data_IF_588689619377
#
_entry.id   IF_588689619377
#
_cell.length_a   1.000
_cell.length_b   1.000
_cell.length_c   1.000
_cell.angle_alpha   90.00
_cell.angle_beta   90.00
_cell.angle_gamma   90.00
#
_symmetry.space_group_name_H-M   'P 1'
#
loop_
_entity.id
_entity.type
_entity.pdbx_description
1 polymer ?
#
# COMPACT_ATOMS: atom_id res chain seq x y z
N UNK A 1 38.47 48.59 -7.68
CA UNK A 1 37.96 46.67 -8.64
C UNK A 1 37.52 45.71 -6.64
N UNK A 2 36.76 45.30 -7.21
CA UNK A 2 35.93 44.19 -6.87
C UNK A 2 35.34 44.43 -5.20
N UNK A 3 34.65 43.68 -4.47
CA UNK A 3 33.56 42.88 -4.51
C UNK A 3 32.47 43.02 -3.73
N UNK A 4 30.86 42.54 -3.75
CA UNK A 4 30.05 42.61 -2.39
C UNK A 4 30.20 41.28 -2.05
N UNK A 5 30.59 41.01 -0.50
CA UNK A 5 29.92 40.08 0.33
C UNK A 5 28.94 39.72 0.51
N UNK A 6 27.82 39.31 0.10
CA UNK A 6 26.66 38.94 0.25
C UNK A 6 26.26 37.35 0.38
N UNK A 7 26.18 37.68 1.73
CA UNK A 7 26.02 35.45 2.42
C UNK A 7 24.88 35.18 1.64
N UNK A 8 24.74 34.36 0.52
CA UNK A 8 23.62 33.65 -0.11
C UNK A 8 23.62 32.35 1.15
N UNK A 9 22.30 32.94 1.93
CA UNK A 9 21.46 31.85 2.53
C UNK A 9 20.90 30.87 1.82
N UNK A 10 21.42 29.75 1.74
CA UNK A 10 21.37 28.62 1.03
C UNK A 10 19.66 27.75 1.89
N UNK A 11 18.67 27.88 1.77
CA UNK A 11 17.56 26.64 1.86
C UNK A 11 17.76 25.50 1.26
N UNK A 12 18.71 24.20 1.20
CA UNK A 12 18.42 23.27 0.58
C UNK A 12 17.26 22.23 0.99
N UNK A 13 16.08 22.50 0.57
CA UNK A 13 15.22 22.18 0.93
C UNK A 13 15.50 20.65 0.82
N UNK A 14 15.70 19.52 1.84
CA UNK A 14 15.32 18.32 1.63
C UNK A 14 14.46 17.91 0.64
N UNK A 15 14.70 17.59 -0.33
CA UNK A 15 13.42 16.33 -0.95
C UNK A 15 13.54 15.43 -0.16
N UNK A 16 12.53 15.38 0.22
CA UNK A 16 11.85 14.45 0.75
C UNK A 16 10.96 13.94 -0.24
N UNK A 17 11.80 12.61 -1.43
CA UNK A 17 11.13 12.61 -2.09
C UNK A 17 10.87 10.99 -1.45
N UNK A 18 8.90 11.49 -1.77
CA UNK A 18 8.44 10.15 -1.08
C UNK A 18 8.54 8.78 -1.66
N UNK A 19 9.00 8.01 -1.23
CA UNK A 19 9.84 6.52 -1.51
C UNK A 19 8.39 6.03 -1.78
N UNK A 20 7.81 6.24 -3.34
CA UNK A 20 6.83 5.55 -4.21
C UNK A 20 6.86 4.45 -4.79
N UNK A 21 6.75 3.20 -3.76
CA UNK A 21 6.97 2.27 -4.00
C UNK A 21 6.62 1.50 -5.36
N UNK A 22 7.93 1.12 -6.23
CA UNK A 22 8.09 0.93 -7.29
C UNK A 22 6.48 -0.01 -8.20
N UNK A 23 5.59 -0.80 -7.03
CA UNK A 23 4.84 -1.27 -7.46
C UNK A 23 3.27 -0.43 -6.95
N UNK A 24 3.56 0.60 -6.49
CA UNK A 24 2.30 1.56 -5.81
C UNK A 24 1.16 1.53 -7.82
N UNK A 25 1.57 1.34 -7.98
CA UNK A 25 0.55 1.54 -9.50
C UNK A 25 -0.20 0.58 -10.13
N UNK A 26 -0.19 -0.93 -9.67
CA UNK A 26 -0.56 -1.70 -10.71
C UNK A 26 -1.45 -3.13 -9.87
N UNK A 27 -1.91 -2.49 -8.26
CA UNK A 27 -2.91 -2.49 -7.68
C UNK A 27 -3.80 -1.75 -6.86
N UNK A 28 -3.97 -0.86 -7.56
CA UNK A 28 -5.26 0.34 -6.42
C UNK A 28 -6.57 0.15 -6.99
N UNK A 29 -7.28 -0.95 -6.08
CA UNK A 29 -8.79 -0.76 -6.04
C UNK A 29 -9.07 0.77 -6.36
N UNK A 30 -9.91 1.12 -7.68
CA UNK A 30 -10.08 2.87 -7.32
C UNK A 30 -11.33 3.06 -5.99
N UNK A 31 -10.36 4.06 -5.07
CA UNK A 31 -11.19 4.44 -4.29
C UNK A 31 -12.44 4.19 -3.17
N UNK A 32 -13.20 3.13 -3.46
CA UNK A 32 -14.25 2.45 -2.51
C UNK A 32 -13.56 2.34 -1.54
N UNK A 33 -14.02 3.20 -0.67
CA UNK A 33 -14.12 2.64 1.17
C UNK A 33 -14.18 1.70 1.04
N UNK A 34 -13.51 0.45 1.25
CA UNK A 34 -14.12 -1.39 1.93
C UNK A 34 -15.51 -1.07 2.82
N UNK A 35 -16.36 -1.71 2.10
CA UNK A 35 -17.17 -1.89 3.10
C UNK A 35 -16.65 -2.88 4.35
N UNK A 36 -17.33 -2.53 4.99
CA UNK A 36 -17.36 -2.80 6.50
C UNK A 36 -18.03 -4.18 7.14
N UNK A 37 -17.72 -5.08 7.94
CA UNK A 37 -18.67 -5.88 8.34
C UNK A 37 -19.75 -5.20 8.97
N UNK A 38 -19.60 -4.21 9.64
CA UNK A 38 -20.37 -3.79 10.78
C UNK A 38 -21.28 -2.65 9.79
N UNK A 39 -20.65 -2.03 8.85
CA UNK A 39 -22.10 -1.68 7.95
C UNK A 39 -22.92 -2.07 7.19
N UNK A 40 -22.50 -3.89 6.74
CA UNK A 40 -23.70 -4.71 6.50
C UNK A 40 -24.61 -5.25 7.42
N UNK A 41 -23.90 -5.23 8.70
CA UNK A 41 -25.05 -5.71 9.34
C UNK A 41 -25.99 -4.90 9.90
N UNK A 42 -25.22 -3.71 10.20
CA UNK A 42 -25.84 -2.35 10.80
C UNK A 42 -26.99 -1.96 10.22
N UNK A 43 -26.96 -2.28 8.70
CA UNK A 43 -27.74 -1.68 7.66
C UNK A 43 -28.78 -1.73 7.85
N UNK A 44 -29.60 -0.11 7.61
CA UNK A 44 -31.52 -0.47 7.63
C UNK A 44 -31.95 -0.19 6.17
N UNK A 45 -32.83 -0.72 5.53
CA UNK A 45 -33.53 -0.91 4.36
C UNK A 45 -35.02 0.00 4.87
N UNK A 46 -35.73 0.47 4.19
CA UNK A 46 -37.15 1.73 3.99
C UNK A 46 -37.93 0.07 3.92
N UNK A 47 -38.97 -0.01 5.13
CA UNK A 47 -39.83 -0.57 4.49
C UNK A 47 -41.18 -0.32 3.20
N UNK A 48 -41.92 -1.05 2.69
CA UNK A 48 -42.63 -1.09 1.51
C UNK A 48 -43.77 -1.89 1.31
N UNK A 49 -44.77 -1.72 1.11
CA UNK A 49 -45.92 -2.38 0.90
C UNK A 49 -45.76 -3.63 0.70
N UNK A 50 -45.03 -4.02 -0.87
CA UNK A 50 -44.16 -5.34 -1.09
C UNK A 50 -42.90 -5.62 -0.94
N UNK A 51 -42.32 -5.76 0.08
CA UNK A 51 -41.39 -6.11 0.49
C UNK A 51 -40.91 -7.02 0.89
N UNK A 52 -39.84 -7.46 1.13
CA UNK A 52 -39.09 -8.70 1.56
C UNK A 52 -39.42 -8.86 3.02
N UNK A 53 -39.46 -10.22 3.32
CA UNK A 53 -39.03 -10.29 5.24
C UNK A 53 -37.79 -9.55 6.06
N UNK A 54 -38.21 -8.42 6.91
CA UNK A 54 -36.78 -8.09 7.48
C UNK A 54 -36.38 -8.94 8.24
N UNK A 55 -36.77 -9.62 8.75
CA UNK A 55 -35.65 -10.75 9.75
C UNK A 55 -35.03 -12.23 8.75
N UNK A 56 -35.81 -12.07 7.42
CA UNK A 56 -34.43 -12.72 6.62
C UNK A 56 -33.75 -12.16 5.83
N UNK A 57 -33.99 -10.58 5.68
CA UNK A 57 -33.24 -9.88 5.17
C UNK A 57 -31.65 -9.73 6.38
N UNK A 58 -32.64 -9.45 7.45
CA UNK A 58 -31.47 -9.24 9.07
C UNK A 58 -30.22 -10.07 9.06
N UNK A 59 -31.00 -11.49 8.45
CA UNK A 59 -30.28 -13.14 9.05
C UNK A 59 -29.36 -13.09 7.83
N UNK A 60 -29.82 -12.51 6.33
CA UNK A 60 -28.46 -12.84 5.30
C UNK A 60 -27.58 -11.94 5.34
N UNK A 61 -27.95 -10.58 5.91
CA UNK A 61 -26.70 -9.45 6.45
C UNK A 61 -26.02 -10.03 7.24
N UNK A 62 -26.47 -10.60 7.98
CA UNK A 62 -25.47 -11.47 9.84
C UNK A 62 -24.64 -12.21 8.71
N UNK A 63 -25.21 -13.20 8.32
CA UNK A 63 -24.12 -14.25 7.20
C UNK A 63 -23.02 -13.59 6.49
N UNK A 64 -23.74 -12.58 5.27
CA UNK A 64 -23.02 -11.96 4.66
C UNK A 64 -21.77 -11.30 5.28
N UNK A 65 -22.38 -10.32 6.60
CA UNK A 65 -20.95 -9.49 7.30
C UNK A 65 -20.00 -10.54 8.02
N UNK A 66 -19.99 -11.83 7.86
CA UNK A 66 -19.89 -13.06 8.91
C UNK A 66 -18.55 -13.20 7.71
N UNK A 67 -19.11 -13.14 6.42
CA UNK A 67 -18.17 -14.10 5.53
C UNK A 67 -17.43 -13.08 4.88
N UNK A 68 -17.68 -11.76 4.68
CA UNK A 68 -16.88 -10.42 4.89
C UNK A 68 -15.59 -10.00 5.61
N UNK A 69 -16.12 -10.27 7.26
CA UNK A 69 -14.79 -10.34 8.15
C UNK A 69 -14.38 -11.46 8.05
N UNK A 70 -14.19 -12.73 7.46
CA UNK A 70 -13.83 -13.73 7.18
C UNK A 70 -12.74 -13.21 6.24
N UNK A 71 -13.18 -12.62 5.28
CA UNK A 71 -11.85 -12.83 4.14
C UNK A 71 -11.29 -11.45 4.21
N UNK A 72 -11.89 -10.28 5.08
CA UNK A 72 -10.75 -9.20 5.31
C UNK A 72 -9.90 -9.55 6.30
N UNK A 73 -9.70 -11.08 7.51
CA UNK A 73 -8.90 -11.15 8.12
C UNK A 73 -7.75 -11.81 7.20
N UNK A 74 -8.14 -12.94 6.33
CA UNK A 74 -8.04 -13.77 5.36
C UNK A 74 -6.83 -12.73 4.83
N UNK A 75 -7.42 -11.63 3.79
CA UNK A 75 -6.27 -10.57 3.38
C UNK A 75 -5.27 -9.90 4.48
N UNK A 76 -5.71 -9.86 5.44
CA UNK A 76 -5.26 -9.13 6.05
C UNK A 76 -3.59 -9.69 7.07
N UNK A 77 -3.63 -11.62 6.97
CA UNK A 77 -3.10 -12.63 7.06
C UNK A 77 -2.00 -12.67 5.99
N UNK A 78 -2.09 -13.43 4.89
CA UNK A 78 -2.04 -12.86 3.56
C UNK A 78 -1.21 -11.46 3.35
N UNK A 79 -1.26 -10.31 3.90
CA UNK A 79 -0.56 -9.10 3.77
C UNK A 79 0.71 -9.29 4.38
N UNK A 80 0.37 -9.38 5.97
CA UNK A 80 1.22 -9.63 6.90
C UNK A 80 2.68 -10.65 6.19
N UNK A 81 2.18 -11.86 5.55
CA UNK A 81 2.64 -12.41 5.41
C UNK A 81 4.19 -12.12 3.86
N UNK A 82 2.89 -11.64 3.13
CA UNK A 82 3.98 -11.20 2.29
C UNK A 82 4.72 -9.77 2.66
N UNK A 83 4.53 -9.12 3.39
CA UNK A 83 5.54 -8.64 4.29
C UNK A 83 6.60 -8.67 5.22
N UNK A 84 6.46 -10.37 5.24
CA UNK A 84 7.71 -11.05 6.04
C UNK A 84 8.50 -11.60 4.92
N UNK A 85 8.19 -11.88 3.74
CA UNK A 85 8.83 -12.78 3.14
C UNK A 85 9.69 -11.02 2.40
N UNK A 86 9.00 -9.94 2.14
CA UNK A 86 9.88 -9.28 1.24
C UNK A 86 10.71 -8.65 2.44
N UNK A 87 10.29 -8.33 3.34
CA UNK A 87 11.78 -8.16 4.38
C UNK A 87 12.79 -9.09 4.75
N UNK A 88 12.61 -10.55 4.39
CA UNK A 88 13.85 -11.42 4.50
C UNK A 88 14.10 -11.70 3.47
N UNK A 89 13.69 -11.02 1.78
CA UNK A 89 14.38 -11.02 0.71
C UNK A 89 15.29 -9.55 0.30
N UNK A 90 14.76 -8.46 1.19
CA UNK A 90 15.51 -7.45 1.24
C UNK A 90 17.10 -7.49 2.21
N UNK A 91 16.54 -8.25 3.52
CA UNK A 91 17.71 -8.30 3.92
C UNK A 91 18.87 -9.22 3.99
N UNK A 92 18.44 -10.53 2.87
CA UNK A 92 19.47 -11.12 2.31
C UNK A 92 20.17 -10.33 0.72
N UNK A 93 19.22 -9.70 0.25
CA UNK A 93 19.81 -8.68 -0.94
C UNK A 93 20.56 -7.67 -0.39
N UNK A 94 20.62 -7.24 1.05
CA UNK A 94 21.61 -6.31 0.85
C UNK A 94 22.43 -6.96 1.79
N UNK A 95 23.08 -8.17 1.92
CA UNK A 95 24.07 -8.83 2.79
C UNK A 95 24.60 -9.48 1.46
N UNK A 96 23.82 -9.46 0.36
CA UNK A 96 24.79 -10.05 -0.59
C UNK A 96 24.91 -9.96 -2.23
N UNK A 97 24.16 -8.52 -1.82
CA UNK A 97 24.18 -7.53 -3.46
C UNK A 97 25.76 -6.92 -3.33
N UNK A 98 26.19 -7.30 -4.47
CA UNK A 98 27.32 -6.48 -4.88
C UNK A 98 27.32 -5.24 -4.42
N UNK A 99 28.56 -4.62 -3.96
CA UNK A 99 28.36 -2.95 -3.83
C UNK A 99 27.79 -2.34 -5.27
N UNK A 100 27.38 -1.42 -5.29
CA UNK A 100 26.69 -0.93 -6.26
C UNK A 100 28.10 0.23 -7.11
N UNK A 101 28.67 -0.59 -8.14
CA UNK A 101 30.00 0.13 -8.27
C UNK A 101 31.00 -1.06 -8.52
N UNK A 102 30.98 -2.70 -8.15
CA UNK A 102 31.85 -3.22 -8.77
C UNK A 102 31.13 -4.13 -10.02
N UNK A 103 30.75 -3.55 -11.11
CA UNK A 103 30.43 -3.68 -12.22
C UNK A 103 32.00 -3.34 -12.97
N UNK A 104 32.88 -4.08 -13.83
CA UNK A 104 34.21 -4.10 -14.24
C UNK A 104 34.12 -2.03 -14.93
N UNK A 105 35.05 -1.49 -14.04
CA UNK A 105 35.57 -0.15 -14.27
C UNK A 105 35.81 -0.99 -16.10
N UNK A 106 34.97 -0.51 -16.85
CA UNK A 106 35.34 -0.14 -18.69
C UNK A 106 36.63 0.76 -18.80
N UNK A 107 37.64 0.53 -18.52
CA UNK A 107 38.58 0.69 -19.04
C UNK A 107 38.40 0.90 -20.75
N UNK A 108 38.36 2.08 -20.83
CA UNK A 108 38.51 2.40 -22.31
C UNK A 108 39.92 2.08 -22.86
N UNK A 109 39.92 1.06 -23.12
CA UNK A 109 41.24 0.18 -23.49
C UNK A 109 40.89 0.26 -25.56
N UNK A 110 40.98 1.03 -26.36
CA UNK A 110 41.37 1.02 -27.94
C UNK A 110 40.88 -0.48 -28.54
N UNK A 111 40.66 -0.04 -29.63
CA UNK A 111 40.41 -0.51 -30.57
C UNK A 111 40.38 -1.93 -31.15
#
# INVERSE_FOLDING_TARGET
MSRRDRPIRSPSAGRDRPTRSPNAGWYRPEVTRPLTAGQVRDRRFATVRRGLDPVEVHAFLAQVAGELAAAHRELARTAEENVRIKRALRSWHSRFAPPAGSGPRRDGGRW
#
